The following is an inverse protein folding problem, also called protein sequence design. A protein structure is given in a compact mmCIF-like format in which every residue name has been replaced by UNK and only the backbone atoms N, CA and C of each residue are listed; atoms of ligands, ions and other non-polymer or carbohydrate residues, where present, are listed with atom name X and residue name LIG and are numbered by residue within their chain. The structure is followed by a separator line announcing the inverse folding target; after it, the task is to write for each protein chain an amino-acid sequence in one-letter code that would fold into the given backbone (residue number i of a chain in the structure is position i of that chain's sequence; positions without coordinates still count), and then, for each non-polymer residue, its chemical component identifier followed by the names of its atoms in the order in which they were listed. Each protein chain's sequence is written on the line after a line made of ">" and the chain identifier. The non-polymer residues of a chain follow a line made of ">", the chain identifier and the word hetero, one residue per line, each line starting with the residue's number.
data_IF_083691592507
#
_entry.id   IF_083691592507
#
_cell.length_a   1.000
_cell.length_b   1.000
_cell.length_c   1.000
_cell.angle_alpha   90.00
_cell.angle_beta   90.00
_cell.angle_gamma   90.00
#
_symmetry.space_group_name_H-M   'P 1'
#
loop_
_entity.id
_entity.type
_entity.pdbx_description
1 polymer ?
#
# COMPACT_ATOMS: atom_id res chain seq x y z
N UNK A 1 2.64 1.72 -22.80
CA UNK A 1 2.21 0.35 -22.50
C UNK A 1 1.48 0.04 -21.34
N UNK A 2 2.33 -0.42 -20.45
CA UNK A 2 2.01 -0.70 -18.74
C UNK A 2 0.63 0.52 -18.41
N UNK A 3 0.78 1.26 -18.74
CA UNK A 3 -0.44 2.78 -18.09
C UNK A 3 -1.66 2.53 -18.84
N UNK A 4 -1.45 1.80 -20.26
CA UNK A 4 -2.76 1.79 -21.12
C UNK A 4 -2.83 0.15 -20.95
N UNK A 5 -2.33 -0.81 -19.67
CA UNK A 5 -2.88 -1.62 -19.39
C UNK A 5 -3.73 -1.17 -18.27
N UNK A 6 -2.85 -0.55 -17.52
CA UNK A 6 -3.51 -0.18 -15.94
C UNK A 6 -3.48 1.32 -15.85
N UNK A 7 -4.07 1.96 -16.27
CA UNK A 7 -4.05 3.77 -16.07
C UNK A 7 -3.75 4.24 -14.75
N UNK A 8 -4.09 3.51 -13.58
CA UNK A 8 -3.88 3.58 -12.25
C UNK A 8 -2.40 3.51 -11.83
N UNK A 9 -1.71 2.43 -12.47
CA UNK A 9 -0.18 2.25 -12.32
C UNK A 9 0.80 3.03 -11.76
N UNK A 10 1.75 3.01 -11.17
CA UNK A 10 2.44 4.11 -10.25
C UNK A 10 3.73 3.28 -10.83
N UNK A 11 4.45 4.60 -10.98
CA UNK A 11 5.93 3.73 -11.82
C UNK A 11 7.19 4.36 -11.06
N UNK A 12 7.75 4.02 -10.36
CA UNK A 12 9.15 4.39 -9.93
C UNK A 12 10.06 3.85 -10.72
N UNK A 13 11.46 4.78 -10.77
CA UNK A 13 12.13 4.40 -11.55
C UNK A 13 13.76 4.91 -10.87
N UNK A 14 14.29 4.30 -10.68
CA UNK A 14 15.27 4.68 -9.79
C UNK A 14 16.81 4.35 -10.49
N UNK A 15 17.08 5.69 -10.40
CA UNK A 15 19.14 5.56 -10.25
C UNK A 15 19.52 4.46 -10.10
N UNK A 16 20.44 4.21 -11.08
CA UNK A 16 21.89 3.37 -11.05
C UNK A 16 22.80 3.52 -9.52
N UNK A 17 22.61 2.64 -8.50
CA UNK A 17 24.04 3.36 -7.30
C UNK A 17 25.64 3.57 -8.02
N UNK A 18 26.19 4.34 -7.96
CA UNK A 18 27.61 4.56 -8.51
C UNK A 18 28.38 3.16 -8.05
N UNK A 19 29.55 3.06 -9.66
CA UNK A 19 30.56 1.58 -8.70
C UNK A 19 31.93 2.20 -9.13
N UNK A 20 32.61 2.03 -8.48
CA UNK A 20 34.02 1.81 -8.32
C UNK A 20 34.93 0.90 -9.48
N UNK A 21 34.20 -0.04 -10.21
CA UNK A 21 34.83 -1.03 -11.24
C UNK A 21 34.99 -0.05 -12.68
N UNK A 22 35.98 0.36 -12.67
CA UNK A 22 36.04 1.51 -14.16
C UNK A 22 37.14 0.57 -14.61
N UNK A 23 36.92 0.69 -16.34
CA UNK A 23 36.36 1.60 -16.65
C UNK A 23 35.04 0.98 -16.92
N UNK A 24 35.00 -0.10 -16.74
CA UNK A 24 33.51 -0.98 -17.25
C UNK A 24 31.83 -0.42 -16.69
N UNK A 25 31.88 0.48 -15.68
CA UNK A 25 30.68 1.36 -15.43
C UNK A 25 31.02 2.97 -15.29
N UNK A 26 31.79 3.09 -16.40
CA UNK A 26 31.96 4.72 -16.18
C UNK A 26 30.95 5.00 -16.99
N UNK A 27 30.07 4.28 -17.56
CA UNK A 27 28.61 5.11 -18.45
C UNK A 27 27.79 5.67 -17.58
N UNK A 28 27.42 4.76 -15.89
CA UNK A 28 26.55 5.00 -15.08
C UNK A 28 26.27 6.51 -14.63
N UNK A 29 27.05 7.41 -14.54
CA UNK A 29 26.87 9.28 -14.15
C UNK A 29 25.59 9.14 -15.67
N UNK A 30 26.19 9.22 -16.91
CA UNK A 30 25.60 9.49 -17.85
C UNK A 30 24.24 9.44 -17.90
N UNK A 31 24.16 8.02 -17.77
CA UNK A 31 22.70 7.05 -17.92
C UNK A 31 22.04 7.57 -16.27
N UNK A 32 22.30 7.98 -15.28
CA UNK A 32 21.75 8.33 -14.34
C UNK A 32 20.67 9.79 -14.31
N UNK A 33 21.80 10.69 -15.39
CA UNK A 33 21.17 12.10 -15.69
C UNK A 33 19.79 11.65 -17.12
N UNK A 34 20.12 10.57 -18.03
CA UNK A 34 19.24 10.19 -19.13
C UNK A 34 17.95 10.16 -18.45
N UNK A 35 18.23 9.07 -17.27
CA UNK A 35 17.09 8.48 -16.89
C UNK A 35 16.30 9.69 -15.77
N UNK A 36 16.97 11.00 -15.47
CA UNK A 36 16.28 11.85 -14.72
C UNK A 36 15.46 12.83 -15.75
N UNK A 37 16.09 13.07 -16.79
CA UNK A 37 15.60 13.68 -17.75
C UNK A 37 14.47 13.20 -18.61
N UNK A 38 14.74 11.92 -18.46
CA UNK A 38 13.36 10.74 -19.18
C UNK A 38 12.01 10.92 -18.41
N UNK A 39 12.59 10.91 -16.79
CA UNK A 39 10.96 11.19 -15.99
C UNK A 39 10.78 12.30 -15.87
N UNK A 40 11.43 13.18 -16.05
CA UNK A 40 11.16 14.71 -16.18
C UNK A 40 10.26 15.35 -17.24
N UNK A 41 10.67 14.47 -18.82
CA UNK A 41 9.84 14.71 -19.45
C UNK A 41 8.68 13.91 -20.30
N UNK A 42 8.58 13.24 -19.15
CA UNK A 42 7.13 12.20 -19.22
C UNK A 42 6.20 13.19 -18.90
N UNK A 43 6.19 14.17 -18.09
CA UNK A 43 5.18 14.89 -17.60
C UNK A 43 4.32 14.23 -16.66
N UNK A 44 4.25 12.97 -16.15
CA UNK A 44 3.30 12.09 -15.92
C UNK A 44 3.19 12.38 -14.17
N UNK A 45 2.16 12.54 -13.35
CA UNK A 45 2.04 12.48 -12.50
C UNK A 45 1.68 10.97 -11.70
N UNK A 46 2.35 9.85 -12.31
CA UNK A 46 2.03 8.40 -12.22
C UNK A 46 3.71 7.89 -12.29
N UNK A 47 4.26 9.08 -13.00
CA UNK A 47 5.97 8.27 -13.02
C UNK A 47 6.91 8.88 -12.12
N UNK A 48 7.23 8.57 -11.06
CA UNK A 48 8.42 9.15 -10.05
C UNK A 48 9.62 8.41 -10.05
N UNK A 49 10.60 9.87 -9.90
CA UNK A 49 11.77 9.27 -9.99
C UNK A 49 12.46 9.25 -8.53
N UNK A 50 13.25 8.48 -8.39
CA UNK A 50 13.40 7.36 -7.42
C UNK A 50 15.68 7.96 -7.20
N UNK A 51 15.92 9.05 -6.74
CA UNK A 51 17.40 9.47 -6.35
C UNK A 51 18.04 8.30 -5.54
N UNK A 52 18.40 7.21 -6.17
CA UNK A 52 19.46 6.12 -5.29
C UNK A 52 20.29 6.26 -5.59
N UNK A 53 21.26 7.16 -6.53
CA UNK A 53 22.58 7.67 -6.44
C UNK A 53 22.83 8.72 -5.16
N UNK A 54 22.42 9.26 -5.00
CA UNK A 54 22.64 10.27 -4.31
C UNK A 54 22.89 10.41 -2.81
N UNK A 55 24.77 10.87 -2.67
CA UNK A 55 25.23 10.39 -1.47
C UNK A 55 25.49 9.20 -1.63
N UNK A 56 25.29 7.94 -2.61
CA UNK A 56 25.76 6.42 -2.27
C UNK A 56 27.09 6.61 -3.19
N UNK A 57 28.32 6.77 -1.78
CA UNK A 57 29.57 6.63 -1.86
C UNK A 57 30.08 4.80 -2.07
N UNK A 58 30.77 4.24 -3.56
CA UNK A 58 31.10 2.83 -3.64
C UNK A 58 32.00 2.78 -3.09
N UNK A 59 32.98 3.41 -2.43
CA UNK A 59 34.04 2.97 -1.42
C UNK A 59 33.56 2.81 -0.25
N UNK A 60 32.32 3.28 0.26
CA UNK A 60 31.92 2.84 1.62
C UNK A 60 30.56 2.25 1.99
N UNK A 61 29.86 1.88 0.38
CA UNK A 61 28.52 1.10 0.78
C UNK A 61 28.37 0.03 -0.44
N UNK A 62 29.94 -0.62 -1.40
CA UNK A 62 30.01 -1.80 -1.71
C UNK A 62 30.66 -2.39 -1.14
N UNK A 63 30.89 -3.88 -1.35
CA UNK A 63 31.75 -4.59 -0.71
C UNK A 63 32.88 -4.81 -1.85
N UNK A 64 33.97 -5.57 -1.77
CA UNK A 64 34.96 -5.89 -2.48
C UNK A 64 35.21 -5.94 -3.67
N UNK A 65 34.17 -5.95 -4.56
CA UNK A 65 33.96 -5.81 -6.22
C UNK A 65 34.14 -4.56 -6.87
N UNK A 66 33.25 -3.45 -6.21
CA UNK A 66 33.25 -2.13 -6.23
C UNK A 66 31.37 -2.23 -6.94
N UNK A 67 31.14 -3.13 -6.82
CA UNK A 67 29.65 -3.02 -7.35
C UNK A 67 28.03 -3.14 -6.54
N UNK A 68 28.39 -3.97 -6.05
CA UNK A 68 27.40 -4.73 -5.18
C UNK A 68 27.65 -4.07 -3.46
N UNK A 69 26.21 -3.56 -3.39
CA UNK A 69 26.11 -3.15 -2.26
C UNK A 69 27.01 -3.95 -0.68
N UNK A 70 27.15 -3.49 0.18
CA UNK A 70 27.35 -4.27 1.33
C UNK A 70 26.24 -3.57 2.42
N UNK A 71 26.13 -4.40 3.77
CA UNK A 71 25.47 -3.98 4.41
C UNK A 71 24.55 -2.39 4.52
N UNK A 72 25.81 -1.48 4.65
CA UNK A 72 25.40 -0.42 4.88
C UNK A 72 24.92 0.43 3.69
N UNK A 73 25.56 0.21 2.40
CA UNK A 73 24.66 0.19 0.99
C UNK A 73 23.31 -0.47 0.87
N UNK A 74 23.46 -1.71 1.52
CA UNK A 74 21.88 -1.81 1.09
C UNK A 74 20.88 -1.08 2.12
N UNK A 75 20.80 -0.77 3.53
CA UNK A 75 20.30 0.20 4.13
C UNK A 75 19.92 1.55 3.65
N UNK A 76 20.93 2.12 3.47
CA UNK A 76 20.72 3.33 2.27
C UNK A 76 20.45 3.06 1.47
N UNK A 77 20.50 1.93 0.35
CA UNK A 77 19.22 1.79 -0.96
C UNK A 77 17.70 1.45 -0.35
N UNK A 78 17.55 0.97 0.67
CA UNK A 78 16.28 0.70 1.44
C UNK A 78 15.79 1.83 2.37
N UNK A 79 16.47 2.56 2.47
CA UNK A 79 16.37 4.29 2.99
C UNK A 79 15.34 5.16 1.98
N UNK A 80 16.66 5.21 1.03
CA UNK A 80 15.82 5.90 -0.50
C UNK A 80 14.39 5.62 -0.80
N UNK A 81 14.31 4.05 -0.91
CA UNK A 81 13.50 3.56 -1.77
C UNK A 81 11.88 3.56 -0.84
N UNK A 82 12.15 3.79 0.74
CA UNK A 82 11.17 3.56 1.39
C UNK A 82 10.36 5.24 1.58
N UNK A 83 11.28 6.04 1.43
CA UNK A 83 11.16 7.66 1.56
C UNK A 83 9.87 7.88 0.04
N UNK A 84 10.89 7.46 -1.30
CA UNK A 84 9.85 7.30 -1.89
C UNK A 84 8.50 6.60 -2.15
N UNK A 85 8.29 5.29 -1.79
CA UNK A 85 7.35 5.02 -1.65
C UNK A 85 6.11 5.59 -0.53
N UNK A 86 6.61 6.57 0.06
CA UNK A 86 6.19 7.02 1.25
C UNK A 86 5.57 8.40 0.91
N UNK A 87 6.25 9.09 -0.59
CA UNK A 87 5.66 9.85 -0.98
C UNK A 87 4.79 9.41 -2.01
N UNK A 88 5.07 8.14 -2.86
CA UNK A 88 4.49 7.48 -3.59
C UNK A 88 2.74 7.35 -2.91
N UNK A 89 2.75 7.03 -1.91
CA UNK A 89 1.45 6.15 -1.52
C UNK A 89 0.93 7.51 -0.63
N UNK A 90 1.48 8.47 -0.01
CA UNK A 90 0.98 9.55 0.67
C UNK A 90 -0.04 10.47 -0.78
N UNK A 91 0.79 10.43 -1.88
CA UNK A 91 0.41 11.17 -3.18
C UNK A 91 -0.74 10.33 -3.49
N UNK A 92 -1.04 9.02 -3.19
CA UNK A 92 -2.23 8.34 -3.21
C UNK A 92 -3.39 8.23 -2.57
N UNK A 93 -3.16 9.58 -1.53
CA UNK A 93 -4.59 9.54 -0.52
C UNK A 93 -5.07 10.50 -1.35
N UNK A 94 -5.71 9.97 -2.30
CA UNK A 94 -7.42 9.31 -2.62
C UNK A 94 -7.47 8.01 -1.45
N UNK A 95 -6.92 7.35 -0.25
CA UNK A 95 -6.96 6.86 0.47
C UNK A 95 -8.78 6.91 0.37
N UNK A 96 -9.47 5.74 -0.16
CA UNK A 96 -10.87 5.27 0.45
C UNK A 96 -10.46 4.74 2.10
N UNK A 97 -10.51 5.96 2.67
CA UNK A 97 -10.43 5.60 4.06
C UNK A 97 -11.96 5.23 4.27
N UNK A 98 -12.23 4.36 5.22
CA UNK A 98 -13.45 3.79 5.94
C UNK A 98 -13.56 4.76 6.29
N UNK A 99 -15.20 4.68 6.16
CA UNK A 99 -16.38 5.08 7.62
C UNK A 99 -16.61 4.04 8.43
N UNK A 100 -16.31 4.83 9.77
CA UNK A 100 -16.50 3.41 10.51
C UNK A 100 -18.14 3.63 11.46
N UNK A 101 -18.77 2.69 10.97
CA UNK A 101 -19.79 2.64 11.91
C UNK A 101 -19.76 1.21 12.71
N UNK A 102 -20.39 1.79 14.23
CA UNK A 102 -20.42 0.91 15.10
C UNK A 102 -21.85 0.01 14.54
N UNK A 103 -21.97 -0.68 15.04
CA UNK A 103 -22.92 -1.96 14.51
C UNK A 103 -23.70 -2.87 16.04
N UNK A 104 -22.46 -2.91 16.90
CA UNK A 104 -22.85 -3.69 17.91
C UNK A 104 -22.11 -3.50 19.56
N UNK A 105 -22.60 -3.29 20.59
CA UNK A 105 -21.71 -3.23 21.32
C UNK A 105 -22.11 -4.23 22.55
N UNK A 106 -20.77 -4.60 23.02
CA UNK A 106 -20.70 -5.76 23.61
C UNK A 106 -20.31 -5.29 25.25
N UNK A 107 -20.76 -6.81 26.00
CA UNK A 107 -21.02 -6.36 27.38
C UNK A 107 -20.24 -5.87 28.37
N UNK A 108 -18.73 -5.74 27.75
CA UNK A 108 -17.84 -5.41 28.54
C UNK A 108 -17.16 -3.80 28.16
N UNK A 109 -18.19 -3.29 27.41
CA UNK A 109 -18.33 -1.93 26.63
C UNK A 109 -17.04 -1.76 25.48
N UNK A 110 -16.46 -2.68 25.05
CA UNK A 110 -16.44 -2.63 23.86
C UNK A 110 -17.04 -2.56 22.62
N UNK A 111 -16.96 -2.44 21.27
CA UNK A 111 -17.68 -2.09 20.09
C UNK A 111 -17.44 -3.29 18.89
N UNK A 112 -18.23 -3.42 17.90
CA UNK A 112 -17.65 -4.02 16.93
C UNK A 112 -18.42 -2.54 15.38
N UNK A 113 -17.33 -3.00 14.42
CA UNK A 113 -17.58 -1.90 13.91
C UNK A 113 -17.52 -2.14 12.52
N UNK A 114 -18.43 -1.71 11.41
CA UNK A 114 -18.48 -1.58 10.38
C UNK A 114 -17.38 -1.09 9.38
N UNK A 115 -16.67 -1.51 8.71
CA UNK A 115 -15.06 0.12 7.98
C UNK A 115 -15.99 -0.27 6.48
N UNK A 116 -16.33 1.00 6.35
CA UNK A 116 -17.36 0.96 5.15
C UNK A 116 -16.52 1.67 4.22
N UNK A 117 -16.41 1.22 2.96
CA UNK A 117 -15.88 1.59 1.55
C UNK A 117 -16.84 2.17 0.35
N UNK A 118 -17.45 3.55 0.21
CA UNK A 118 -18.16 4.15 -0.80
C UNK A 118 -17.26 4.57 -1.79
N UNK A 119 -18.03 4.40 -3.10
CA UNK A 119 -17.73 5.31 -4.25
C UNK A 119 -17.55 6.73 -3.91
N UNK A 120 -16.60 7.29 -4.54
CA UNK A 120 -16.42 8.66 -4.12
C UNK A 120 -17.86 9.73 -4.53
N UNK A 121 -18.59 9.58 -5.81
CA UNK A 121 -19.53 10.28 -6.37
C UNK A 121 -21.16 9.46 -5.92
N UNK A 122 -20.69 9.03 -4.85
CA UNK A 122 -22.22 8.30 -4.25
C UNK A 122 -23.08 9.61 -4.06
N UNK A 123 -23.75 9.43 -4.44
CA UNK A 123 -25.14 10.35 -3.74
C UNK A 123 -25.88 10.08 -2.22
N UNK A 124 -26.14 11.11 -1.78
CA UNK A 124 -27.38 10.07 -0.22
C UNK A 124 -28.48 9.45 -0.64
N UNK A 125 -28.38 8.44 -0.27
CA UNK A 125 -30.19 7.40 -0.65
C UNK A 125 -29.61 6.70 -2.01
N UNK A 126 -28.68 6.58 -2.63
CA UNK A 126 -28.50 6.44 -3.91
C UNK A 126 -28.03 4.41 -3.38
N UNK A 127 -28.26 3.47 -4.20
CA UNK A 127 -28.28 2.46 -3.98
C UNK A 127 -26.97 1.82 -4.77
N UNK A 128 -26.61 1.06 -4.59
CA UNK A 128 -25.16 0.31 -5.05
C UNK A 128 -25.00 -0.99 -4.75
N UNK A 129 -24.78 -1.78 -5.43
CA UNK A 129 -24.27 -3.17 -5.47
C UNK A 129 -23.17 -3.09 -3.88
N UNK A 130 -23.45 -4.21 -2.94
CA UNK A 130 -22.30 -4.19 -1.98
C UNK A 130 -21.44 -5.20 -1.97
N UNK A 131 -20.69 -5.50 -1.39
CA UNK A 131 -19.47 -6.70 -1.47
C UNK A 131 -19.48 -6.61 0.12
N UNK A 132 -19.23 -7.84 1.21
CA UNK A 132 -18.89 -7.84 2.37
C UNK A 132 -17.64 -8.75 2.71
N UNK A 133 -16.89 -8.33 3.68
CA UNK A 133 -15.91 -9.05 3.85
C UNK A 133 -15.72 -9.52 5.27
N UNK A 134 -15.32 -10.67 5.41
CA UNK A 134 -14.88 -11.04 7.28
C UNK A 134 -13.74 -11.65 6.66
N UNK A 135 -13.41 -11.07 7.86
CA UNK A 135 -11.27 -11.32 7.70
C UNK A 135 -11.32 -12.59 8.24
N UNK A 136 -9.91 -13.37 7.79
CA UNK A 136 -9.54 -14.70 7.92
C UNK A 136 -9.05 -14.87 9.80
N UNK A 137 -8.70 -15.74 10.06
CA UNK A 137 -7.42 -15.90 11.11
C UNK A 137 -8.13 -17.26 12.05
N UNK A 138 -9.15 -17.86 11.53
CA UNK A 138 -9.50 -19.11 12.40
C UNK A 138 -10.28 -18.61 13.64
N UNK A 139 -10.66 -17.47 13.61
CA UNK A 139 -11.82 -17.09 14.76
C UNK A 139 -11.13 -16.60 15.36
N UNK A 140 -9.61 -16.68 15.60
CA UNK A 140 -8.57 -16.82 16.99
C UNK A 140 -8.12 -14.98 16.98
N UNK A 141 -7.62 -14.73 15.28
CA UNK A 141 -6.86 -13.80 15.33
C UNK A 141 -7.16 -13.48 13.77
N UNK A 142 -6.71 -11.60 13.80
CA UNK A 142 -6.79 -11.01 12.26
C UNK A 142 -7.93 -9.58 12.60
N UNK A 143 -8.27 -9.24 11.76
CA UNK A 143 -8.81 -7.41 11.95
C UNK A 143 -9.77 -6.98 10.39
N UNK A 144 -10.11 -6.40 10.37
CA UNK A 144 -11.00 -5.63 9.35
C UNK A 144 -9.89 -4.70 8.00
N UNK A 145 -8.89 -4.68 8.69
CA UNK A 145 -7.30 -3.78 7.92
C UNK A 145 -7.25 -5.05 6.97
N UNK A 146 -7.20 -6.20 6.65
CA UNK A 146 -7.37 -7.54 6.07
C UNK A 146 -7.74 -7.37 4.80
N UNK A 147 -8.53 -6.86 4.76
CA UNK A 147 -9.61 -6.30 3.30
C UNK A 147 -9.71 -5.00 2.72
N UNK A 148 -8.91 -3.74 3.60
CA UNK A 148 -8.87 -2.64 2.84
C UNK A 148 -8.75 -2.57 1.57
N UNK A 149 -7.52 -3.22 1.11
CA UNK A 149 -7.30 -3.32 -0.21
C UNK A 149 -8.33 -3.39 -1.05
N UNK A 150 -8.84 -4.48 -0.60
CA UNK A 150 -9.76 -5.17 -1.92
C UNK A 150 -11.36 -4.03 -1.64
N UNK A 151 -11.75 -3.65 -0.58
CA UNK A 151 -12.90 -3.02 -0.73
C UNK A 151 -12.38 -1.43 -1.25
N UNK A 152 -11.31 -0.83 -0.91
CA UNK A 152 -10.80 0.19 -1.64
C UNK A 152 -10.99 -0.16 -3.43
N UNK A 153 -10.45 -1.16 -3.51
CA UNK A 153 -10.68 -1.41 -5.24
C UNK A 153 -12.08 -1.61 -5.45
N UNK A 154 -12.79 -2.35 -4.92
CA UNK A 154 -14.15 -2.27 -5.28
C UNK A 154 -15.21 -0.83 -4.70
N UNK A 155 -14.71 -0.28 -3.98
CA UNK A 155 -15.42 1.36 -4.43
C UNK A 155 -14.73 2.04 -5.24
N UNK A 156 -13.86 1.93 -5.96
CA UNK A 156 -13.34 2.89 -7.13
C UNK A 156 -13.74 2.10 -8.09
N UNK A 157 -14.38 0.95 -8.14
CA UNK A 157 -15.71 0.51 -9.36
C UNK A 157 -17.11 0.80 -9.23
N UNK A 158 -17.00 1.74 -8.33
CA UNK A 158 -18.33 2.28 -8.14
C UNK A 158 -19.58 1.03 -6.91
N UNK A 159 -18.98 0.59 -6.10
CA UNK A 159 -19.83 -0.13 -5.52
C UNK A 159 -19.14 -0.02 -3.87
N UNK A 160 -20.12 -0.53 -3.12
CA UNK A 160 -20.06 -0.26 -1.58
C UNK A 160 -19.11 -1.74 -1.17
N UNK A 161 -18.06 -1.19 -0.52
CA UNK A 161 -17.32 -2.58 -0.37
C UNK A 161 -17.27 -2.25 1.52
N UNK A 162 -17.77 -3.71 2.14
CA UNK A 162 -17.90 -3.34 3.98
C UNK A 162 -16.62 -4.19 4.29
N UNK A 163 -15.97 -4.23 5.37
CA UNK A 163 -14.54 -4.61 5.78
C UNK A 163 -15.79 -5.35 7.37
N UNK A 164 -15.82 -6.36 7.93
CA UNK A 164 -16.28 -6.40 9.19
C UNK A 164 -15.52 -6.41 10.20
N UNK A 165 -15.55 -6.16 11.31
CA UNK A 165 -15.43 -6.20 12.58
C UNK A 165 -15.80 -7.23 13.13
N UNK A 166 -15.52 -8.61 14.05
CA UNK A 166 -16.36 -9.73 14.94
C UNK A 166 -15.23 -9.88 15.88
N UNK A 167 -16.25 -10.51 17.07
CA UNK A 167 -15.70 -11.02 17.55
C UNK A 167 -14.53 -12.16 17.27
N UNK A 168 -13.14 -12.23 18.16
CA UNK A 168 -12.47 -13.23 18.04
C UNK A 168 -11.45 -13.72 19.22
N UNK A 169 -11.09 -14.97 19.26
CA UNK A 169 -10.94 -15.88 20.58
C UNK A 169 -9.48 -15.08 20.80
N UNK A 170 -8.73 -14.39 20.59
CA UNK A 170 -7.21 -13.31 21.35
C UNK A 170 -7.77 -12.21 21.85
N UNK A 171 -8.60 -11.59 21.17
CA UNK A 171 -9.24 -10.36 22.02
C UNK A 171 -10.32 -10.06 23.10
N UNK A 172 -11.20 -11.47 22.45
CA UNK A 172 -12.66 -11.17 23.25
C UNK A 172 -12.93 -12.42 23.83
N UNK A 173 -11.99 -13.20 24.19
CA UNK A 173 -12.05 -14.90 24.76
C UNK A 173 -13.69 -15.30 24.25
N UNK A 174 -13.19 -15.57 22.92
CA UNK A 174 -15.11 -16.09 22.03
C UNK A 174 -14.42 -17.16 21.40
N UNK A 175 -15.69 -17.63 21.36
CA UNK A 175 -15.55 -19.00 20.33
C UNK A 175 -16.37 -18.36 18.91
N UNK A 176 -16.21 -19.74 17.89
CA UNK A 176 -16.37 -19.06 16.57
C UNK A 176 -18.16 -19.30 16.33
N UNK A 177 -18.74 -19.52 17.63
CA UNK A 177 -20.24 -18.79 17.94
C UNK A 177 -20.64 -17.34 17.80
N UNK A 178 -19.83 -17.09 19.02
CA UNK A 178 -20.42 -15.61 18.66
C UNK A 178 -19.99 -15.00 17.49
N UNK A 179 -18.43 -15.14 16.91
CA UNK A 179 -17.97 -13.96 16.05
C UNK A 179 -19.28 -14.68 14.39
N UNK A 180 -20.01 -16.15 14.39
CA UNK A 180 -20.63 -16.22 13.79
C UNK A 180 -22.36 -15.42 13.88
N UNK A 181 -22.54 -15.15 15.11
CA UNK A 181 -23.53 -14.50 15.42
C UNK A 181 -23.56 -12.86 15.55
N UNK A 182 -22.26 -12.42 15.40
CA UNK A 182 -21.47 -10.61 14.88
C UNK A 182 -22.02 -10.69 13.46
N UNK A 183 -21.63 -11.61 12.41
CA UNK A 183 -21.25 -11.96 11.44
C UNK A 183 -22.81 -11.42 10.94
N UNK A 184 -23.55 -12.13 11.49
CA UNK A 184 -25.08 -12.20 11.43
C UNK A 184 -25.74 -10.30 11.54
N UNK A 185 -25.39 -10.48 12.83
CA UNK A 185 -25.64 -8.97 13.33
C UNK A 185 -25.10 -7.71 12.45
N UNK A 186 -23.99 -8.04 11.67
CA UNK A 186 -23.50 -6.87 10.86
C UNK A 186 -24.19 -6.67 9.50
N UNK A 187 -25.10 -8.24 8.76
CA UNK A 187 -25.76 -8.07 7.60
C UNK A 187 -27.06 -7.53 8.24
N UNK A 188 -28.03 -7.98 9.12
CA UNK A 188 -29.22 -7.56 9.27
C UNK A 188 -29.22 -6.05 10.24
#
# INVERSE_FOLDING_TARGET
>A
KIQAINPNVRILIAQVIPSGKLPKYSYIPELNEKIAEMVAGLNSGQVFWVNQAQGFNWQDYTVHDKVHPNKAGAEKMATVWFEALKKVLASSETVFSPEIVRYKTLEDGDSLALHIFKPRNMQAGEKRPAIVYFFGGGWKLGSPIQFYRECAYYASKGMVAVSVDYRIGYLHHSTPFESFEDAKDAIC
#
